data_IF_405554134993
#
_entry.id   IF_405554134993
#
_cell.length_a   1.000
_cell.length_b   1.000
_cell.length_c   1.000
_cell.angle_alpha   90.00
_cell.angle_beta   90.00
_cell.angle_gamma   90.00
#
_symmetry.space_group_name_H-M   'P 1'
#
loop_
_entity.id
_entity.type
_entity.pdbx_description
1 polymer ?
#
# COMPACT_ATOMS: atom_id res chain seq x y z
N UNK A 1 32.88 -93.58 -76.65
CA UNK A 1 34.10 -92.70 -75.79
C UNK A 1 33.76 -91.39 -75.97
N UNK A 2 32.84 -91.14 -74.90
CA UNK A 2 32.48 -89.41 -75.00
C UNK A 2 32.58 -89.18 -74.38
N UNK A 3 33.09 -87.55 -73.72
CA UNK A 3 33.66 -86.61 -73.12
C UNK A 3 32.60 -85.70 -72.73
N UNK A 4 31.85 -85.26 -71.71
CA UNK A 4 30.70 -84.51 -72.11
C UNK A 4 31.80 -83.41 -71.27
N UNK A 5 31.64 -82.48 -71.85
CA UNK A 5 31.98 -81.00 -71.37
C UNK A 5 30.91 -80.41 -70.39
N UNK A 6 31.49 -79.77 -69.12
CA UNK A 6 30.37 -79.44 -68.12
C UNK A 6 30.48 -78.17 -68.39
N UNK A 7 29.67 -76.72 -68.65
CA UNK A 7 29.32 -75.56 -68.92
C UNK A 7 29.23 -74.74 -67.33
N UNK A 8 30.03 -74.01 -67.03
CA UNK A 8 29.88 -73.52 -65.73
C UNK A 8 28.73 -72.01 -66.30
N UNK A 9 27.75 -71.89 -65.27
CA UNK A 9 27.05 -70.97 -65.67
C UNK A 9 27.49 -69.81 -64.54
N UNK A 10 27.52 -68.18 -64.95
CA UNK A 10 28.19 -67.18 -64.41
C UNK A 10 27.44 -66.68 -63.08
N UNK A 11 28.05 -66.47 -62.43
CA UNK A 11 27.77 -65.90 -60.96
C UNK A 11 27.27 -64.24 -61.24
N UNK A 12 26.25 -63.66 -61.46
CA UNK A 12 25.32 -62.83 -61.69
C UNK A 12 24.52 -62.29 -60.79
N UNK A 13 24.15 -62.92 -59.55
CA UNK A 13 23.05 -62.45 -58.61
C UNK A 13 23.54 -62.01 -57.49
N UNK A 14 25.00 -61.98 -57.52
CA UNK A 14 25.17 -61.21 -55.58
C UNK A 14 25.31 -60.03 -55.64
N UNK A 15 25.44 -58.82 -56.91
CA UNK A 15 25.83 -57.68 -56.44
C UNK A 15 24.42 -57.12 -56.91
N UNK A 16 23.03 -57.64 -57.33
CA UNK A 16 22.31 -56.87 -57.19
C UNK A 16 21.55 -56.49 -56.03
N UNK A 17 21.60 -57.47 -55.02
CA UNK A 17 20.88 -57.61 -53.66
C UNK A 17 21.96 -56.79 -52.27
N UNK A 18 23.11 -56.66 -52.74
CA UNK A 18 24.00 -55.97 -52.25
C UNK A 18 23.49 -54.22 -52.17
N UNK A 19 23.16 -53.91 -53.70
CA UNK A 19 22.85 -52.35 -53.61
C UNK A 19 21.38 -52.46 -53.54
N UNK A 20 20.52 -52.97 -53.79
CA UNK A 20 19.14 -53.17 -53.12
C UNK A 20 19.57 -52.82 -51.37
N UNK A 21 20.09 -53.65 -50.25
CA UNK A 21 20.12 -53.42 -48.96
C UNK A 21 20.63 -51.70 -48.86
N UNK A 22 21.25 -51.40 -49.37
CA UNK A 22 22.23 -50.08 -49.00
C UNK A 22 21.60 -49.20 -49.40
N UNK A 23 20.29 -49.29 -50.04
CA UNK A 23 18.93 -48.26 -50.68
C UNK A 23 18.29 -48.52 -49.44
N UNK A 24 17.94 -49.16 -48.74
CA UNK A 24 16.78 -49.50 -47.82
C UNK A 24 17.37 -48.84 -46.62
N UNK A 25 18.31 -49.05 -46.26
CA UNK A 25 19.05 -48.39 -45.00
C UNK A 25 19.41 -46.81 -44.78
N UNK A 26 19.61 -46.34 -46.47
CA UNK A 26 19.35 -45.09 -46.73
C UNK A 26 18.17 -44.61 -45.92
N UNK A 27 16.59 -45.27 -46.38
CA UNK A 27 15.77 -44.14 -46.18
C UNK A 27 15.10 -44.77 -44.73
N UNK A 28 15.64 -45.56 -44.06
CA UNK A 28 15.14 -45.62 -42.44
C UNK A 28 16.15 -44.61 -41.51
N UNK A 29 17.12 -43.50 -41.81
CA UNK A 29 17.32 -42.66 -40.62
C UNK A 29 16.66 -41.42 -40.95
N UNK A 30 15.92 -41.18 -42.01
CA UNK A 30 15.19 -39.85 -41.51
C UNK A 30 14.04 -40.03 -41.39
N UNK A 31 13.99 -39.91 -39.62
CA UNK A 31 12.57 -39.39 -39.07
C UNK A 31 12.49 -38.32 -39.78
N UNK A 32 11.00 -38.00 -39.82
CA UNK A 32 10.91 -36.46 -40.12
C UNK A 32 10.60 -35.43 -38.67
N UNK A 33 11.82 -34.60 -38.85
CA UNK A 33 11.81 -33.91 -37.46
C UNK A 33 10.19 -32.96 -37.47
N UNK A 34 9.72 -32.98 -36.62
CA UNK A 34 8.29 -32.65 -36.15
C UNK A 34 8.53 -31.39 -35.90
N UNK A 35 8.44 -30.57 -37.18
CA UNK A 35 8.46 -29.28 -37.03
C UNK A 35 7.39 -28.89 -36.09
N UNK A 36 7.10 -28.71 -34.67
CA UNK A 36 6.39 -28.12 -33.78
C UNK A 36 5.49 -26.73 -34.40
N UNK A 37 4.44 -27.19 -34.06
CA UNK A 37 3.53 -25.91 -34.88
C UNK A 37 3.62 -24.67 -34.44
N UNK A 38 3.52 -23.57 -35.24
CA UNK A 38 3.17 -22.42 -35.30
C UNK A 38 2.85 -21.84 -33.75
N UNK A 39 1.98 -22.42 -33.47
CA UNK A 39 1.29 -22.23 -31.95
C UNK A 39 2.23 -22.50 -30.75
N UNK A 40 3.05 -23.98 -30.98
CA UNK A 40 3.57 -24.18 -30.38
C UNK A 40 5.10 -23.87 -30.37
N UNK A 41 5.62 -22.76 -30.83
CA UNK A 41 6.79 -22.10 -30.86
C UNK A 41 6.49 -20.67 -30.47
N UNK A 42 5.15 -20.14 -30.76
CA UNK A 42 4.64 -18.96 -30.06
C UNK A 42 3.96 -18.96 -28.78
N UNK A 43 3.79 -20.16 -28.37
CA UNK A 43 3.23 -20.21 -26.73
C UNK A 43 4.73 -20.99 -26.17
N UNK A 44 5.78 -21.37 -26.39
CA UNK A 44 6.99 -21.34 -25.70
C UNK A 44 8.00 -19.66 -25.88
N UNK A 45 7.97 -18.96 -26.53
CA UNK A 45 7.97 -17.54 -26.66
C UNK A 45 7.09 -16.93 -25.49
N UNK A 46 5.81 -16.75 -25.40
CA UNK A 46 5.71 -16.01 -24.65
C UNK A 46 5.53 -16.91 -23.36
N UNK A 47 5.79 -17.88 -23.20
CA UNK A 47 6.08 -18.65 -21.93
C UNK A 47 7.27 -18.42 -21.29
N UNK A 48 8.34 -18.31 -22.11
CA UNK A 48 9.81 -17.32 -21.80
C UNK A 48 9.43 -15.83 -21.44
N UNK A 49 9.19 -15.62 -22.13
CA UNK A 49 8.65 -13.69 -21.85
C UNK A 49 8.39 -13.68 -20.53
N UNK A 50 6.80 -14.73 -20.21
CA UNK A 50 6.47 -14.30 -18.80
C UNK A 50 7.01 -14.88 -17.87
N UNK A 51 8.32 -15.92 -17.90
CA UNK A 51 8.72 -16.29 -16.76
C UNK A 51 10.04 -15.17 -16.86
N UNK A 52 10.76 -14.91 -17.56
CA UNK A 52 11.40 -13.39 -17.42
C UNK A 52 11.02 -12.67 -16.69
N UNK A 53 9.50 -11.76 -17.16
CA UNK A 53 8.93 -11.35 -16.13
C UNK A 53 9.13 -11.75 -15.11
N UNK A 54 8.50 -12.75 -14.69
CA UNK A 54 8.22 -13.13 -13.28
C UNK A 54 9.63 -13.42 -12.73
N UNK A 55 10.46 -13.62 -13.39
CA UNK A 55 11.99 -13.72 -12.56
C UNK A 55 13.04 -12.23 -12.29
N UNK A 56 12.01 -11.73 -13.11
CA UNK A 56 13.29 -10.02 -13.25
C UNK A 56 12.55 -9.57 -12.06
N UNK A 57 11.09 -9.64 -11.64
CA UNK A 57 10.00 -9.26 -10.89
C UNK A 57 10.33 -9.41 -9.55
N UNK A 58 10.86 -10.90 -9.90
CA UNK A 58 11.41 -11.69 -8.31
C UNK A 58 12.62 -11.27 -7.87
N UNK A 59 14.04 -11.21 -8.92
CA UNK A 59 14.97 -10.69 -7.92
C UNK A 59 14.94 -9.00 -8.04
N UNK A 60 13.87 -7.66 -8.23
CA UNK A 60 13.50 -7.01 -8.16
C UNK A 60 13.11 -6.59 -6.76
N UNK A 61 11.98 -7.49 -6.69
CA UNK A 61 11.01 -7.37 -4.88
C UNK A 61 12.29 -8.15 -3.65
N UNK A 62 13.34 -9.04 -4.13
CA UNK A 62 14.38 -9.46 -3.54
C UNK A 62 15.41 -8.15 -3.24
N UNK A 63 15.77 -7.26 -4.28
CA UNK A 63 16.71 -6.22 -3.96
C UNK A 63 16.27 -5.53 -3.10
N UNK A 64 14.80 -5.13 -3.37
CA UNK A 64 14.06 -3.80 -2.76
C UNK A 64 13.73 -4.31 -1.08
N UNK A 65 13.39 -5.68 -0.80
CA UNK A 65 13.15 -6.02 0.52
C UNK A 65 14.81 -6.19 1.25
N UNK A 66 16.01 -6.66 0.44
CA UNK A 66 17.11 -6.74 1.30
C UNK A 66 17.67 -5.04 2.06
N UNK A 67 17.16 -4.28 0.65
CA UNK A 67 17.28 -2.28 0.54
C UNK A 67 16.77 -1.95 1.97
N UNK A 68 15.07 -2.48 1.39
CA UNK A 68 14.60 -2.02 3.20
C UNK A 68 14.97 -2.30 4.54
N UNK A 69 14.96 -3.48 3.92
CA UNK A 69 15.74 -4.20 5.63
C UNK A 69 16.88 -3.48 6.18
N UNK A 70 18.18 -3.70 5.27
CA UNK A 70 18.75 -2.81 6.14
C UNK A 70 19.30 -1.38 5.62
N UNK A 71 18.01 -0.42 5.20
CA UNK A 71 18.10 0.65 5.38
C UNK A 71 17.21 1.53 6.21
N UNK A 72 16.51 0.24 6.70
CA UNK A 72 14.74 1.00 8.08
C UNK A 72 15.28 0.29 9.29
N UNK A 73 16.11 -0.77 9.39
CA UNK A 73 16.45 -1.25 11.02
C UNK A 73 16.55 0.06 11.91
N UNK A 74 16.27 0.26 12.50
CA UNK A 74 16.43 1.60 13.86
C UNK A 74 15.67 2.65 13.42
N UNK A 75 15.13 3.06 12.03
CA UNK A 75 14.32 4.29 12.01
C UNK A 75 12.86 4.49 11.63
N UNK A 76 12.06 2.80 12.27
CA UNK A 76 10.77 2.30 11.12
C UNK A 76 9.90 2.73 12.54
N UNK A 77 10.52 2.71 13.41
CA UNK A 77 9.80 2.78 14.97
C UNK A 77 8.96 3.95 15.28
N UNK A 78 7.67 3.81 15.20
CA UNK A 78 6.48 5.19 15.43
C UNK A 78 6.22 4.67 17.25
N UNK A 79 5.91 5.13 18.07
CA UNK A 79 5.62 4.95 19.08
C UNK A 79 4.29 5.87 19.43
N UNK A 80 3.26 5.43 19.76
CA UNK A 80 1.77 6.21 19.79
C UNK A 80 2.25 6.97 21.10
N UNK A 81 2.69 6.41 22.38
CA UNK A 81 2.77 7.12 23.62
C UNK A 81 3.25 8.33 23.16
N UNK A 82 4.26 8.25 22.78
CA UNK A 82 5.28 9.69 22.36
C UNK A 82 4.03 11.06 22.17
N UNK A 83 3.09 10.79 21.64
CA UNK A 83 2.26 11.87 21.23
C UNK A 83 1.20 12.78 22.11
N UNK A 84 1.12 11.27 23.14
CA UNK A 84 0.30 11.89 24.32
C UNK A 84 0.83 12.91 24.97
N UNK A 85 2.40 12.70 25.09
CA UNK A 85 3.23 14.14 25.78
C UNK A 85 2.70 15.74 24.90
N UNK A 86 2.58 15.70 23.92
CA UNK A 86 2.84 16.36 23.03
C UNK A 86 1.65 17.87 22.78
N UNK A 87 0.89 17.87 24.39
CA UNK A 87 0.11 18.60 24.75
C UNK A 87 -0.19 19.77 24.81
N UNK A 88 -1.42 20.20 24.97
CA UNK A 88 -1.14 22.09 25.18
C UNK A 88 -0.68 22.22 26.71
N UNK A 89 0.01 23.13 26.91
CA UNK A 89 -0.40 23.46 28.90
C UNK A 89 -0.62 24.80 29.36
N UNK A 90 -1.72 24.44 30.31
CA UNK A 90 -2.42 25.10 30.34
C UNK A 90 -2.28 25.69 31.77
N UNK A 91 -2.42 27.18 31.69
CA UNK A 91 -1.53 28.31 33.00
C UNK A 91 -3.17 28.47 33.94
N UNK A 92 -2.93 28.32 34.92
CA UNK A 92 -3.92 28.35 35.93
C UNK A 92 -3.38 29.27 37.01
N UNK A 93 -4.25 30.46 37.79
CA UNK A 93 -4.21 31.34 38.73
C UNK A 93 -5.16 31.32 39.06
N UNK A 94 -5.17 31.47 40.86
CA UNK A 94 -5.75 31.20 42.22
C UNK A 94 -6.61 32.61 42.19
N UNK A 95 -7.36 32.66 42.02
CA UNK A 95 -8.15 34.55 42.22
C UNK A 95 -8.13 34.41 43.68
N UNK A 96 -7.62 35.26 44.10
CA UNK A 96 -7.41 36.00 45.45
C UNK A 96 -8.72 36.20 46.11
N UNK A 97 -10.03 36.57 45.83
CA UNK A 97 -10.98 36.78 46.25
C UNK A 97 -11.51 35.30 46.46
N UNK A 98 -11.92 34.09 45.57
CA UNK A 98 -12.47 33.53 45.81
C UNK A 98 -11.86 32.34 46.33
N UNK A 99 -10.83 32.39 45.67
CA UNK A 99 -9.56 31.18 46.06
C UNK A 99 -9.67 29.83 44.81
N UNK A 100 -10.60 30.54 43.64
CA UNK A 100 -10.68 29.44 42.94
C UNK A 100 -9.25 29.45 42.09
N UNK A 101 -9.54 28.35 41.30
CA UNK A 101 -8.24 28.66 40.18
C UNK A 101 -9.23 28.72 38.68
N UNK A 102 -8.53 29.87 37.78
CA UNK A 102 -9.19 29.98 37.09
C UNK A 102 -7.77 29.91 35.76
N UNK A 103 -8.43 29.41 34.69
CA UNK A 103 -7.11 29.51 33.68
C UNK A 103 -7.02 30.52 33.10
N UNK A 104 -5.49 30.78 33.08
CA UNK A 104 -4.76 32.30 32.75
C UNK A 104 -4.79 31.78 30.94
N UNK A 105 -4.06 31.08 30.87
CA UNK A 105 -3.63 31.02 29.34
C UNK A 105 -3.07 29.89 28.92
N UNK A 106 -3.54 28.85 27.70
CA UNK A 106 -3.29 28.12 26.91
C UNK A 106 -1.79 28.34 26.46
N UNK A 107 -0.59 27.54 26.62
CA UNK A 107 0.49 27.56 26.21
C UNK A 107 0.70 26.35 24.96
N UNK A 108 0.99 26.80 23.90
CA UNK A 108 0.97 25.58 22.31
C UNK A 108 2.52 25.41 22.50
N UNK A 109 2.54 24.19 21.75
CA UNK A 109 4.54 23.96 21.56
C UNK A 109 4.34 24.31 20.10
N UNK A 110 5.02 24.88 19.29
CA UNK A 110 5.10 25.17 17.78
C UNK A 110 3.83 25.82 17.28
N UNK A 111 3.04 26.14 17.95
CA UNK A 111 1.76 27.09 17.47
C UNK A 111 0.88 25.90 17.49
N UNK A 112 1.05 24.78 17.75
CA UNK A 112 -0.19 23.44 17.56
C UNK A 112 -0.88 23.73 18.95
N UNK A 113 -2.32 23.94 18.57
CA UNK A 113 -3.59 23.76 19.28
C UNK A 113 -4.17 22.20 19.44
N UNK A 114 -3.86 21.60 20.94
CA UNK A 114 -4.12 20.39 20.51
C UNK A 114 -4.37 19.52 22.34
N UNK A 115 -5.44 18.95 22.24
CA UNK A 115 -6.74 18.68 23.63
C UNK A 115 -6.72 17.29 22.73
N UNK A 116 -5.94 16.17 23.80
CA UNK A 116 -6.08 14.95 23.47
C UNK A 116 -7.96 14.13 24.33
N UNK A 117 -8.29 13.10 23.23
CA UNK A 117 -9.41 12.68 24.14
C UNK A 117 -9.17 11.24 23.18
N UNK A 118 -9.95 10.75 24.78
CA UNK A 118 -9.98 9.41 24.78
C UNK A 118 -10.78 9.07 23.48
N UNK A 119 -10.63 7.32 23.20
CA UNK A 119 -11.50 7.16 22.16
C UNK A 119 -13.47 6.98 22.53
N UNK A 120 -13.61 6.67 23.88
CA UNK A 120 -14.48 6.74 24.68
C UNK A 120 -15.26 8.06 24.85
N UNK A 121 -14.60 9.13 24.35
CA UNK A 121 -15.30 10.55 24.88
C UNK A 121 -15.57 11.16 23.50
N UNK A 122 -14.93 10.20 22.13
CA UNK A 122 -15.54 10.58 21.17
C UNK A 122 -16.26 10.47 20.09
N UNK A 123 -17.30 10.85 19.92
CA UNK A 123 -18.85 10.68 19.66
C UNK A 123 -18.96 9.15 18.37
N UNK A 124 -19.64 7.99 18.42
CA UNK A 124 -19.43 6.66 17.63
C UNK A 124 -19.66 7.79 16.15
N UNK A 125 -20.52 8.52 15.91
CA UNK A 125 -20.61 9.27 14.53
C UNK A 125 -19.73 9.57 13.99
N UNK A 126 -19.13 10.41 14.52
CA UNK A 126 -17.61 10.87 14.20
C UNK A 126 -16.68 9.88 13.56
N UNK A 127 -16.40 9.05 14.79
CA UNK A 127 -15.56 7.91 14.34
C UNK A 127 -15.86 7.12 13.17
N UNK A 128 -17.12 6.91 13.32
CA UNK A 128 -17.63 5.97 12.20
C UNK A 128 -17.65 7.01 10.44
N UNK A 129 -17.93 8.06 10.84
CA UNK A 129 -17.73 9.23 9.55
C UNK A 129 -16.07 9.59 9.20
N UNK A 130 -15.78 9.51 9.59
CA UNK A 130 -13.84 9.33 9.62
C UNK A 130 -13.47 8.05 8.48
N UNK A 131 -13.63 6.57 9.34
CA UNK A 131 -13.36 5.98 8.78
C UNK A 131 -14.57 5.27 7.69
N UNK A 132 -15.32 5.82 7.58
CA UNK A 132 -16.31 5.70 6.56
C UNK A 132 -15.64 6.97 5.15
N UNK A 133 -15.08 7.77 5.27
CA UNK A 133 -15.01 9.08 4.16
C UNK A 133 -13.30 8.72 3.71
N UNK A 134 -12.47 8.23 5.01
CA UNK A 134 -10.88 8.19 4.97
C UNK A 134 -10.23 6.81 4.44
N UNK A 135 -11.22 5.23 5.27
CA UNK A 135 -10.26 4.19 4.80
C UNK A 135 -11.81 3.37 5.28
N UNK A 136 -12.75 2.85 4.17
CA UNK A 136 -13.96 2.36 5.02
C UNK A 136 -13.45 0.49 5.05
N UNK A 137 -12.16 0.12 5.10
CA UNK A 137 -11.90 -1.34 5.20
C UNK A 137 -10.58 -1.08 6.46
N UNK A 138 -11.40 -0.16 7.29
CA UNK A 138 -10.17 0.07 8.30
C UNK A 138 -9.76 -1.14 9.59
N UNK A 139 -10.65 -1.45 9.71
CA UNK A 139 -11.02 -2.45 10.32
C UNK A 139 -10.76 -3.95 9.82
N UNK A 140 -10.35 -3.74 8.26
CA UNK A 140 -10.19 -5.15 8.16
C UNK A 140 -8.92 -5.76 7.39
N UNK A 141 -8.05 -4.76 7.38
CA UNK A 141 -6.61 -4.49 6.50
C UNK A 141 -5.72 -4.35 7.99
N UNK A 142 -4.85 -4.73 7.52
CA UNK A 142 -3.67 -4.69 9.00
C UNK A 142 -2.41 -3.60 7.72
N UNK A 143 -2.73 -2.04 8.56
CA UNK A 143 -1.81 -1.05 7.91
C UNK A 143 -2.22 -0.61 6.50
N UNK A 144 -2.68 -1.62 5.62
CA UNK A 144 -2.57 -0.72 4.37
C UNK A 144 -3.67 -1.66 3.50
N UNK A 145 -4.02 -1.30 2.99
CA UNK A 145 -5.35 -1.43 2.20
C UNK A 145 -4.82 -1.64 0.23
N UNK A 146 -4.25 -2.81 0.33
CA UNK A 146 -4.24 -3.53 -1.24
C UNK A 146 -5.03 -3.37 -2.08
N UNK A 147 -6.31 -3.92 -1.89
CA UNK A 147 -7.26 -3.54 -2.65
C UNK A 147 -7.73 -2.07 -3.05
N UNK A 148 -7.95 -1.21 -2.02
CA UNK A 148 -7.69 0.45 -2.43
C UNK A 148 -6.46 0.80 -2.95
N UNK A 149 -5.53 0.54 -2.61
CA UNK A 149 -4.25 0.82 -3.24
C UNK A 149 -4.08 0.47 -4.69
N UNK A 150 -4.45 -0.51 -4.99
CA UNK A 150 -4.64 -1.66 -6.43
C UNK A 150 -5.35 -0.52 -7.30
N UNK A 151 -6.58 -0.17 -6.84
CA UNK A 151 -7.45 0.71 -7.30
C UNK A 151 -7.23 1.67 -7.67
N UNK A 152 -6.36 2.84 -6.61
CA UNK A 152 -5.93 4.39 -6.87
C UNK A 152 -5.04 3.79 -8.32
N UNK A 153 -3.82 2.85 -8.21
CA UNK A 153 -3.14 3.09 -9.12
C UNK A 153 -3.74 2.76 -10.21
N UNK A 154 -4.60 1.83 -10.37
CA UNK A 154 -5.25 2.02 -11.96
C UNK A 154 -6.08 2.86 -12.06
N UNK A 155 -6.85 3.65 -11.35
CA UNK A 155 -7.39 4.47 -11.62
C UNK A 155 -6.45 5.80 -12.11
N UNK A 156 -5.35 5.64 -11.74
CA UNK A 156 -4.15 6.90 -11.73
C UNK A 156 -4.19 6.53 -13.37
N UNK A 157 -4.07 5.54 -13.77
CA UNK A 157 -3.40 5.00 -15.21
C UNK A 157 -3.66 4.78 -15.74
N UNK A 158 -5.00 5.02 -16.13
CA UNK A 158 -6.61 4.90 -16.83
C UNK A 158 -7.09 6.44 -16.81
N UNK A 159 -6.27 7.46 -16.46
CA UNK A 159 -6.75 8.35 -16.50
C UNK A 159 -8.36 9.04 -15.49
N UNK A 160 -8.54 8.19 -14.86
CA UNK A 160 -9.68 8.24 -13.59
C UNK A 160 -9.26 9.23 -12.38
N UNK A 161 -9.99 9.80 -11.81
CA UNK A 161 -10.37 10.71 -10.61
C UNK A 161 -9.45 9.84 -9.69
N UNK A 162 -8.26 10.97 -9.15
CA UNK A 162 -7.22 10.34 -7.81
C UNK A 162 -8.27 10.24 -6.33
N UNK A 163 -8.78 8.99 -6.59
CA UNK A 163 -9.45 8.56 -5.09
C UNK A 163 -7.75 8.23 -3.84
N UNK A 164 -7.64 8.69 -3.24
CA UNK A 164 -7.33 8.10 -1.87
C UNK A 164 -6.77 6.87 -1.55
N UNK A 165 -5.85 6.18 -1.75
CA UNK A 165 -5.33 5.17 -1.28
C UNK A 165 -4.88 4.63 -0.17
N UNK A 166 -4.67 5.92 0.68
CA UNK A 166 -3.92 5.96 1.88
C UNK A 166 -4.80 5.40 2.88
N UNK A 167 -4.43 4.64 3.76
CA UNK A 167 -5.20 4.27 5.03
C UNK A 167 -5.30 4.85 6.04
N UNK A 168 -6.30 5.36 6.84
CA UNK A 168 -6.27 6.05 8.63
C UNK A 168 -4.47 6.06 9.08
N UNK A 169 -4.26 4.62 8.94
CA UNK A 169 -2.72 4.07 10.16
C UNK A 169 -1.32 4.80 8.76
N UNK A 170 -1.82 4.70 7.26
CA UNK A 170 -0.42 5.32 6.77
C UNK A 170 -0.92 7.27 6.63
N UNK A 171 -1.72 7.65 7.20
CA UNK A 171 -1.76 8.87 7.24
C UNK A 171 -1.68 9.33 8.79
N UNK A 172 -1.65 8.58 9.58
CA UNK A 172 -1.47 8.62 11.08
C UNK A 172 0.09 8.81 10.97
N UNK A 173 0.90 7.98 10.44
CA UNK A 173 2.15 7.85 10.26
C UNK A 173 2.58 8.95 9.27
N UNK A 174 2.13 9.27 8.63
CA UNK A 174 2.55 10.79 7.79
C UNK A 174 2.47 12.00 8.52
N UNK A 175 1.16 12.29 9.37
CA UNK A 175 1.00 13.31 10.52
C UNK A 175 2.57 13.46 11.68
N UNK A 176 2.72 12.10 12.05
CA UNK A 176 3.36 11.81 13.14
C UNK A 176 4.87 12.19 12.94
N UNK A 177 5.60 11.97 11.68
CA UNK A 177 6.72 11.91 10.76
C UNK A 177 6.90 13.17 10.21
N UNK A 178 5.91 14.12 10.17
CA UNK A 178 6.45 15.45 9.61
C UNK A 178 6.73 15.38 8.15
N UNK A 179 6.96 13.99 7.51
CA UNK A 179 7.60 13.82 6.29
C UNK A 179 6.78 14.00 5.24
N UNK A 180 6.74 15.30 4.69
CA UNK A 180 5.77 15.65 3.42
C UNK A 180 6.26 15.66 2.04
N UNK A 181 7.49 14.56 1.59
CA UNK A 181 8.50 14.64 0.87
C UNK A 181 7.21 13.87 -0.65
N UNK A 182 7.01 14.32 -1.74
CA UNK A 182 6.53 13.61 -2.53
C UNK A 182 7.62 12.44 -3.42
N UNK A 183 8.08 11.41 -2.69
CA UNK A 183 8.80 10.07 -3.14
C UNK A 183 8.51 9.14 -2.51
N UNK A 184 8.43 8.30 -4.11
CA UNK A 184 8.32 6.80 -3.69
C UNK A 184 9.26 6.07 -2.51
N UNK A 185 10.51 6.70 -2.08
CA UNK A 185 11.27 6.25 -1.07
C UNK A 185 10.46 6.49 0.59
N UNK A 186 9.86 7.51 0.80
CA UNK A 186 9.03 8.20 1.78
C UNK A 186 7.59 7.46 1.76
N UNK A 187 6.97 6.84 0.45
CA UNK A 187 5.57 6.12 0.61
C UNK A 187 5.75 4.74 0.92
N UNK A 188 7.09 3.74 0.33
CA UNK A 188 7.57 3.02 0.94
C UNK A 188 7.70 3.01 2.14
N UNK A 189 8.36 4.14 3.01
CA UNK A 189 8.86 3.92 4.57
C UNK A 189 7.53 3.71 5.59
N UNK A 190 6.45 4.21 4.59
CA UNK A 190 5.20 5.20 5.39
C UNK A 190 4.62 3.51 5.30
N UNK A 191 4.52 3.28 4.30
CA UNK A 191 4.10 1.85 4.22
C UNK A 191 4.43 0.92 5.10
N UNK A 192 6.06 0.66 5.43
CA UNK A 192 6.57 -0.15 6.47
C UNK A 192 6.32 -0.16 7.90
N UNK A 193 6.07 1.28 8.26
CA UNK A 193 5.97 2.07 9.44
C UNK A 193 4.32 1.93 9.61
N UNK A 194 3.37 1.96 8.89
CA UNK A 194 1.99 1.14 9.37
C UNK A 194 1.95 0.15 9.30
N UNK A 195 2.95 -0.84 8.41
CA UNK A 195 2.73 -2.33 9.20
C UNK A 195 3.13 -2.84 10.27
N UNK A 196 4.23 -1.88 10.76
CA UNK A 196 4.65 -2.35 11.92
C UNK A 196 3.61 -1.77 12.96
N UNK A 197 3.22 -0.33 13.22
CA UNK A 197 2.39 0.12 13.85
C UNK A 197 1.42 -0.84 13.86
N UNK A 198 0.81 -1.47 13.26
CA UNK A 198 -0.58 -2.42 12.93
C UNK A 198 -0.10 -3.69 13.77
N UNK A 199 1.20 -4.22 14.02
CA UNK A 199 1.49 -5.67 15.29
C UNK A 199 1.76 -5.17 16.26
N UNK A 200 1.44 -3.70 16.63
CA UNK A 200 2.18 -3.02 18.21
C UNK A 200 0.83 -2.82 18.83
N UNK A 201 -0.27 -1.68 18.18
CA UNK A 201 -1.31 -1.57 18.50
C UNK A 201 -2.90 -1.98 17.96
N UNK A 202 -3.70 -1.72 18.50
CA UNK A 202 -5.09 -2.49 18.28
C UNK A 202 -5.40 -1.47 17.13
N UNK A 203 -6.76 -1.24 16.62
CA UNK A 203 -7.48 -0.43 15.48
C UNK A 203 -7.90 0.63 15.82
N UNK A 204 -7.84 0.59 17.60
CA UNK A 204 -8.86 1.72 17.88
C UNK A 204 -7.99 2.39 18.89
N UNK A 205 -6.75 1.95 19.31
CA UNK A 205 -5.57 2.89 19.98
C UNK A 205 -4.99 3.87 18.57
N UNK A 206 -4.96 2.82 17.35
CA UNK A 206 -4.62 3.47 16.18
C UNK A 206 -5.69 4.85 15.79
N UNK A 207 -6.93 4.42 16.28
CA UNK A 207 -8.26 5.25 15.44
C UNK A 207 -8.08 6.34 16.69
N UNK A 208 -7.72 6.33 18.01
CA UNK A 208 -7.87 7.39 19.10
C UNK A 208 -6.72 8.33 18.69
N UNK A 209 -5.19 7.58 18.29
CA UNK A 209 -4.05 8.47 17.94
C UNK A 209 -4.81 9.67 16.68
N UNK A 210 -4.82 8.98 15.78
CA UNK A 210 -5.33 9.36 14.13
C UNK A 210 -6.47 10.98 14.64
N UNK A 211 -7.17 10.34 15.54
CA UNK A 211 -8.67 11.30 15.68
C UNK A 211 -7.73 12.51 16.61
N UNK A 212 -6.73 12.54 17.01
CA UNK A 212 -6.19 13.70 17.98
C UNK A 212 -4.54 14.06 17.36
N UNK A 213 -4.47 13.66 16.35
CA UNK A 213 -3.58 14.11 15.16
C UNK A 213 -4.08 14.87 13.88
N UNK A 214 -4.86 14.28 13.50
CA UNK A 214 -5.59 15.34 12.29
C UNK A 214 -5.58 15.97 12.03
N UNK A 215 -5.01 17.53 11.47
CA UNK A 215 -4.82 18.48 11.53
C UNK A 215 -6.28 19.51 10.32
N UNK A 216 -6.92 20.25 11.16
CA UNK A 216 -8.61 20.71 11.18
C UNK A 216 -8.35 22.30 10.46
N UNK A 217 -6.74 22.48 9.91
CA UNK A 217 -7.31 24.22 9.97
C UNK A 217 -6.92 25.05 11.07
N UNK A 218 -6.69 25.86 11.10
CA UNK A 218 -6.26 27.14 11.93
C UNK A 218 -5.74 26.92 13.05
N UNK A 219 -3.96 26.48 12.83
CA UNK A 219 -3.15 25.26 13.67
C UNK A 219 -4.89 24.74 14.75
N UNK A 220 -5.70 24.09 14.39
CA UNK A 220 -6.38 23.05 14.94
C UNK A 220 -5.58 21.25 14.63
N UNK A 221 -5.34 21.15 15.80
CA UNK A 221 -4.97 19.51 15.54
C UNK A 221 -5.45 18.62 16.66
N UNK A 222 -6.52 17.55 15.76
CA UNK A 222 -7.00 16.27 16.78
C UNK A 222 -8.61 17.13 17.07
N UNK A 223 -9.81 16.28 17.15
CA UNK A 223 -11.62 16.53 17.18
C UNK A 223 -11.31 17.48 18.32
N UNK A 224 -10.77 17.62 19.05
CA UNK A 224 -11.28 18.25 20.44
C UNK A 224 -11.37 19.48 20.21
N UNK A 225 -10.03 19.78 19.91
CA UNK A 225 -9.43 21.82 19.61
C UNK A 225 -10.29 21.81 17.51
N UNK A 226 -10.70 21.28 16.73
CA UNK A 226 -11.37 21.47 16.43
C UNK A 226 -12.98 21.71 16.65
N UNK A 227 -13.83 20.64 17.49
CA UNK A 227 -14.92 20.91 17.93
C UNK A 227 -14.74 22.69 18.49
N UNK A 228 -14.02 22.36 19.86
CA UNK A 228 -14.18 23.90 19.74
C UNK A 228 -13.93 25.12 19.12
N UNK A 229 -12.74 24.86 18.04
CA UNK A 229 -13.03 26.12 17.42
C UNK A 229 -14.14 25.99 16.49
N UNK A 230 -14.65 25.20 15.68
CA UNK A 230 -15.96 25.37 14.46
C UNK A 230 -17.10 25.50 15.44
N UNK A 231 -17.55 24.76 16.62
CA UNK A 231 -18.63 24.88 17.14
C UNK A 231 -18.38 25.59 18.39
N UNK A 232 -18.05 25.87 19.13
CA UNK A 232 -18.08 26.21 20.38
C UNK A 232 -18.50 24.89 21.34
N UNK A 233 -18.10 23.85 21.03
CA UNK A 233 -19.00 22.84 21.79
C UNK A 233 -17.51 21.62 22.36
N UNK A 234 -18.09 20.74 23.29
CA UNK A 234 -17.38 19.65 23.49
C UNK A 234 -17.71 18.96 22.55
N UNK A 235 -16.48 17.81 22.28
CA UNK A 235 -16.35 17.08 21.50
C UNK A 235 -17.82 15.55 21.27
N UNK A 236 -17.95 15.57 22.75
CA UNK A 236 -19.06 14.82 22.75
C UNK A 236 -20.20 15.23 22.57
N UNK A 237 -20.61 16.56 22.37
CA UNK A 237 -21.97 16.99 22.42
C UNK A 237 -22.02 17.05 20.84
N UNK A 238 -20.90 17.08 19.77
CA UNK A 238 -21.69 17.32 17.99
C UNK A 238 -22.53 16.32 17.85
N UNK A 239 -23.32 17.17 16.94
CA UNK A 239 -24.15 16.68 15.58
C UNK A 239 -23.90 15.44 15.11
N UNK A 240 -24.68 14.85 14.41
CA UNK A 240 -24.40 14.59 13.06
C UNK A 240 -23.81 14.93 12.13
N UNK A 241 -24.19 16.59 12.01
CA UNK A 241 -23.70 17.26 10.92
C UNK A 241 -22.90 17.87 11.38
N UNK A 242 -22.44 18.13 11.92
CA UNK A 242 -21.09 18.65 12.62
C UNK A 242 -19.98 17.48 12.36
N UNK A 243 -20.34 16.22 13.24
CA UNK A 243 -19.12 15.15 12.87
C UNK A 243 -18.98 15.40 11.35
N UNK A 244 -20.15 15.18 10.49
CA UNK A 244 -19.93 15.29 8.92
C UNK A 244 -19.03 16.14 8.44
N UNK A 245 -19.17 17.65 8.92
CA UNK A 245 -18.92 18.94 8.54
C UNK A 245 -17.31 19.08 8.60
N UNK A 246 -16.80 18.49 9.95
CA UNK A 246 -15.13 18.62 10.40
C UNK A 246 -14.72 17.27 9.74
N UNK A 247 -15.21 15.85 9.24
CA UNK A 247 -14.65 14.85 8.47
C UNK A 247 -14.56 15.60 7.21
N UNK A 248 -15.42 16.82 6.40
CA UNK A 248 -15.14 17.10 5.26
C UNK A 248 -14.06 17.94 5.23
N UNK A 249 -13.50 18.59 5.99
CA UNK A 249 -12.18 19.36 6.51
C UNK A 249 -11.22 18.92 6.47
N UNK A 250 -11.17 17.31 6.85
CA UNK A 250 -9.45 16.95 6.65
C UNK A 250 -9.26 16.58 5.27
N UNK A 251 -10.18 16.47 4.36
CA UNK A 251 -10.28 16.40 2.76
C UNK A 251 -9.43 17.43 1.98
N UNK A 252 -9.30 18.57 2.28
CA UNK A 252 -8.84 19.75 2.21
C UNK A 252 -9.47 21.02 2.99
N UNK A 253 -8.51 21.00 4.40
CA UNK A 253 -8.41 22.00 5.14
C UNK A 253 -8.12 23.58 4.96
N UNK A 254 -7.54 23.92 3.60
CA UNK A 254 -7.89 24.87 3.13
C UNK A 254 -8.95 25.20 2.42
N UNK A 255 -9.84 24.44 1.92
CA UNK A 255 -10.82 24.94 1.11
C UNK A 255 -12.40 24.91 1.53
N UNK A 256 -12.43 23.81 2.86
CA UNK A 256 -13.46 23.35 3.89
C UNK A 256 -13.34 24.39 4.94
N UNK A 257 -12.58 25.10 4.82
CA UNK A 257 -12.54 25.59 6.35
C UNK A 257 -13.81 26.51 6.39
N UNK A 258 -14.43 26.30 7.61
CA UNK A 258 -15.78 26.79 7.83
C UNK A 258 -16.05 28.05 8.44
N UNK A 259 -14.31 28.62 9.03
CA UNK A 259 -14.42 30.24 8.69
C UNK A 259 -14.23 30.97 7.23
N UNK A 260 -14.27 30.43 6.96
CA UNK A 260 -14.09 30.97 5.13
C UNK A 260 -15.47 30.71 4.08
N UNK A 261 -16.26 30.53 5.19
CA UNK A 261 -17.85 30.03 3.93
C UNK A 261 -18.15 31.33 4.48
N UNK A 262 -18.00 32.54 5.29
CA UNK A 262 -18.20 34.41 5.10
C UNK A 262 -17.87 34.86 4.36
N UNK A 263 -17.01 34.50 3.27
CA UNK A 263 -16.44 35.37 2.75
C UNK A 263 -17.00 34.89 0.38
#
# INVERSE_FOLDING_TARGET
MERRRHRQAPEHSDRTQQSARHIDNDRQERAPRRRGSVRQKVGRIIGTLLLVIVLTGAIFAGIFSAYINSSMRGKVEVYLDEFETKVSTELYYQEPESGEWVMYQTLFMDAENRIWANLDQIPKNLRNAVVAIEDKRFYSHKGVDWHGTARAILSTLFGGSVQGGSTITQQLVKNVTGDNQNTVKRKVTEIYRALDLEKRYEKDEILEAYLNEVYFGHSCYGVVTAAMTYFDKDVSELTLAECASLVAITNNPSLYDLSLIHI
#
